data_IF_538566520502
#
_entry.id   IF_538566520502
#
_cell.length_a   1.000
_cell.length_b   1.000
_cell.length_c   1.000
_cell.angle_alpha   90.00
_cell.angle_beta   90.00
_cell.angle_gamma   90.00
#
_symmetry.space_group_name_H-M   'P 1'
#
loop_
_entity.id
_entity.type
_entity.pdbx_description
1 polymer ?
#
# COMPACT_ATOMS: atom_id res chain seq x y z
N UNK A 1 -0.75 10.50 -6.81
CA UNK A 1 -0.75 9.57 -5.58
C UNK A 1 -1.47 10.27 -4.44
N UNK A 2 -2.02 9.51 -3.41
CA UNK A 2 -2.38 9.99 -2.40
C UNK A 2 -1.75 9.84 -1.27
N UNK A 3 -1.33 10.65 0.04
CA UNK A 3 -0.81 10.79 1.36
C UNK A 3 -1.31 11.12 1.98
N UNK A 4 -1.80 9.56 3.01
CA UNK A 4 -2.49 9.21 4.19
C UNK A 4 -1.49 9.20 5.38
N UNK A 5 -1.28 9.65 6.43
CA UNK A 5 -0.64 9.46 7.84
C UNK A 5 -0.98 9.28 8.81
N UNK A 6 -1.23 7.89 9.28
CA UNK A 6 -1.88 8.08 10.56
C UNK A 6 -2.33 8.89 11.83
N UNK A 7 -3.15 9.05 12.27
CA UNK A 7 -3.60 10.25 12.91
C UNK A 7 -3.88 11.64 12.59
N UNK A 8 -3.27 11.30 11.21
CA UNK A 8 -3.42 13.42 10.61
C UNK A 8 -4.90 12.74 9.87
N UNK A 9 -5.73 13.92 9.94
CA UNK A 9 -7.14 13.70 9.11
C UNK A 9 -7.14 14.16 7.92
N UNK A 10 -6.38 15.34 7.19
CA UNK A 10 -5.85 15.66 6.69
C UNK A 10 -5.06 14.89 5.48
N UNK A 11 -5.59 14.76 3.96
CA UNK A 11 -4.38 14.32 2.72
C UNK A 11 -4.08 15.17 1.99
N UNK A 12 -2.85 14.99 1.46
CA UNK A 12 -2.42 15.40 0.62
C UNK A 12 -2.46 14.49 -0.92
N UNK A 13 -2.79 15.43 -1.76
CA UNK A 13 -2.97 14.53 -3.37
C UNK A 13 -1.90 15.21 -3.98
N UNK A 14 -1.71 14.30 -4.83
CA UNK A 14 -0.58 14.89 -5.62
C UNK A 14 -1.07 14.14 -7.35
N UNK A 15 -1.19 15.06 -8.25
CA UNK A 15 -1.33 14.47 -9.89
C UNK A 15 -0.09 14.62 -10.36
N UNK A 16 -0.33 14.30 -11.35
CA UNK A 16 1.04 14.36 -12.54
C UNK A 16 1.26 13.08 -13.62
N UNK A 17 2.36 13.39 -14.29
CA UNK A 17 2.75 12.81 -14.87
C UNK A 17 3.98 11.55 -14.26
N UNK A 18 3.72 10.13 -14.33
CA UNK A 18 4.82 9.34 -14.26
C UNK A 18 5.67 8.89 -15.02
N UNK A 19 7.02 8.41 -14.87
CA UNK A 19 7.97 7.65 -15.59
C UNK A 19 8.86 6.39 -15.15
N UNK A 20 9.40 5.73 -15.47
CA UNK A 20 10.27 4.59 -15.15
C UNK A 20 11.49 5.41 -14.92
N UNK A 21 12.46 5.16 -14.18
CA UNK A 21 13.74 5.56 -13.96
C UNK A 21 14.63 4.66 -13.41
N UNK A 22 15.72 4.56 -14.28
CA UNK A 22 16.82 3.55 -13.94
C UNK A 22 17.94 4.25 -13.55
N UNK A 23 18.39 5.14 -13.47
CA UNK A 23 19.28 6.22 -13.41
C UNK A 23 19.53 5.74 -11.81
N UNK A 24 21.44 5.32 -12.17
CA UNK A 24 21.76 4.34 -10.88
C UNK A 24 22.29 5.29 -9.56
N UNK A 25 22.82 6.96 -9.86
CA UNK A 25 23.00 7.39 -8.62
C UNK A 25 21.81 7.99 -8.02
N UNK A 26 20.84 8.08 -8.41
CA UNK A 26 19.18 8.40 -8.29
C UNK A 26 19.36 6.98 -7.06
N UNK A 27 18.71 5.91 -7.77
CA UNK A 27 18.55 4.62 -7.18
C UNK A 27 19.69 4.47 -6.02
N UNK A 28 20.80 4.80 -5.47
CA UNK A 28 22.02 4.27 -5.04
C UNK A 28 21.41 5.34 -3.66
N UNK A 29 20.77 6.63 -3.76
CA UNK A 29 20.35 7.33 -2.82
C UNK A 29 19.06 6.71 -2.28
N UNK A 30 18.16 6.13 -3.11
CA UNK A 30 17.19 5.09 -2.48
C UNK A 30 17.44 4.17 -2.05
N UNK A 31 18.32 3.41 -1.60
CA UNK A 31 18.64 2.40 -0.48
C UNK A 31 17.95 2.48 0.40
N UNK A 32 17.44 1.26 0.93
CA UNK A 32 16.71 1.06 2.36
C UNK A 32 16.61 -0.36 2.25
N UNK A 33 16.74 -0.18 3.75
CA UNK A 33 17.53 -1.96 4.35
C UNK A 33 18.49 -2.22 3.66
N UNK A 34 19.72 -1.57 3.21
CA UNK A 34 20.84 -1.97 2.55
C UNK A 34 20.47 -2.50 1.14
N UNK A 35 19.50 -2.19 0.81
CA UNK A 35 19.39 -2.85 -0.84
C UNK A 35 18.50 -1.51 -1.97
N UNK A 36 19.27 -1.69 -2.66
CA UNK A 36 18.89 -0.41 -3.92
C UNK A 36 17.86 -1.27 -5.11
N UNK A 37 16.97 -0.21 -4.94
CA UNK A 37 15.75 -0.57 -5.88
C UNK A 37 16.08 -0.81 -6.96
N UNK A 38 15.34 -1.64 -7.58
CA UNK A 38 15.89 -1.82 -9.35
C UNK A 38 15.53 -0.85 -10.18
N UNK A 39 14.23 -0.29 -10.07
CA UNK A 39 14.09 0.84 -10.74
C UNK A 39 13.36 1.72 -9.90
N UNK A 40 12.89 3.23 -10.26
CA UNK A 40 12.40 4.26 -9.57
C UNK A 40 10.85 4.37 -10.42
N UNK A 41 9.88 5.45 -9.50
CA UNK A 41 8.78 5.74 -10.13
C UNK A 41 9.17 7.62 -9.96
N UNK A 42 9.89 8.14 -11.20
CA UNK A 42 9.36 9.33 -10.88
C UNK A 42 8.36 9.83 -11.41
N UNK A 43 7.75 11.29 -10.29
CA UNK A 43 6.55 11.78 -10.91
C UNK A 43 6.56 13.63 -10.87
N UNK A 44 7.10 13.70 -12.13
CA UNK A 44 6.18 15.02 -12.69
C UNK A 44 5.62 15.68 -12.01
N UNK A 45 5.38 16.15 -11.15
CA UNK A 45 3.99 17.16 -10.44
C UNK A 45 3.28 18.08 -11.25
N UNK A 46 2.27 17.69 -11.49
CA UNK A 46 1.65 19.47 -12.49
C UNK A 46 0.31 19.69 -11.02
N UNK A 47 -0.11 18.99 -10.33
CA UNK A 47 -0.80 19.24 -9.46
C UNK A 47 -0.77 18.87 -7.79
N UNK A 48 -1.07 19.66 -6.69
CA UNK A 48 -0.69 19.34 -5.66
C UNK A 48 -2.14 20.02 -5.05
N UNK A 49 -2.87 18.55 -4.21
CA UNK A 49 -4.24 19.67 -3.14
C UNK A 49 -3.79 19.00 -2.26
N UNK A 50 -4.19 20.27 -0.79
CA UNK A 50 -4.49 19.66 0.80
C UNK A 50 -6.01 19.21 0.42
N UNK A 51 -6.13 18.94 0.90
CA UNK A 51 -7.98 17.88 1.26
C UNK A 51 -8.57 18.04 2.39
N UNK A 52 -9.45 18.39 2.99
CA UNK A 52 -9.50 19.34 4.71
C UNK A 52 -10.40 17.20 5.38
N UNK A 53 -10.18 17.39 6.58
CA UNK A 53 -10.67 16.17 7.37
C UNK A 53 -11.72 15.83 7.69
N UNK A 54 -12.96 16.28 6.82
CA UNK A 54 -14.22 15.59 6.81
C UNK A 54 -14.54 14.64 6.59
N UNK A 55 -14.08 13.75 5.34
CA UNK A 55 -13.99 12.85 5.16
C UNK A 55 -13.69 11.21 6.75
N UNK A 56 -12.49 11.81 6.86
CA UNK A 56 -11.59 11.05 7.98
C UNK A 56 -12.12 10.99 9.13
N UNK A 57 -12.92 12.05 9.91
CA UNK A 57 -13.69 12.46 10.54
C UNK A 57 -15.17 11.78 10.41
N UNK A 58 -15.86 12.09 9.66
CA UNK A 58 -17.11 11.24 9.79
C UNK A 58 -16.98 9.57 9.41
N UNK A 59 -15.94 9.12 8.96
CA UNK A 59 -15.53 7.91 8.77
C UNK A 59 -14.85 7.16 10.23
N UNK A 60 -14.33 8.13 11.15
CA UNK A 60 -13.71 7.73 12.19
C UNK A 60 -12.27 7.09 11.89
N UNK A 61 -11.38 7.11 11.00
CA UNK A 61 -10.63 6.23 10.37
C UNK A 61 -9.70 6.00 11.36
N UNK A 62 -9.21 7.38 12.33
CA UNK A 62 -8.66 7.11 13.46
C UNK A 62 -8.62 6.18 14.86
N UNK A 63 -10.03 6.43 14.79
CA UNK A 63 -10.68 5.82 16.09
C UNK A 63 -10.73 4.18 15.83
N UNK A 64 -9.07 3.99 15.93
CA UNK A 64 -8.97 2.53 16.33
C UNK A 64 -10.16 1.68 17.19
N UNK A 65 -10.81 2.44 17.87
CA UNK A 65 -12.07 1.78 18.66
C UNK A 65 -13.23 1.43 17.81
N UNK A 66 -13.03 2.19 16.59
CA UNK A 66 -14.76 2.05 15.84
C UNK A 66 -14.29 1.25 14.63
N UNK A 67 -13.05 0.63 14.99
CA UNK A 67 -12.77 -0.30 13.44
C UNK A 67 -13.70 -1.73 14.08
N UNK A 68 -13.53 -2.74 12.64
CA UNK A 68 -14.50 -3.63 13.03
C UNK A 68 -13.48 -4.76 13.73
N UNK A 69 -14.08 -5.45 14.68
CA UNK A 69 -13.40 -7.05 14.84
C UNK A 69 -12.61 -7.92 14.12
N UNK A 70 -11.63 -8.48 14.28
CA UNK A 70 -10.68 -8.51 13.36
C UNK A 70 -11.29 -9.92 12.23
N UNK A 71 -12.20 -10.84 13.16
CA UNK A 71 -12.89 -11.51 12.81
C UNK A 71 -14.02 -11.31 11.91
N UNK A 72 -14.47 -10.37 12.06
CA UNK A 72 -15.51 -9.28 10.76
C UNK A 72 -14.44 -9.06 9.92
N UNK A 73 -13.74 -8.93 9.50
CA UNK A 73 -12.47 -8.78 8.15
C UNK A 73 -12.67 -9.95 7.05
N UNK A 74 -12.94 -9.26 6.22
CA UNK A 74 -12.63 -10.31 5.06
C UNK A 74 -11.64 -10.96 4.90
N UNK A 75 -11.43 -12.41 4.89
CA UNK A 75 -10.11 -12.83 4.51
C UNK A 75 -9.41 -13.19 3.56
N UNK A 76 -8.41 -11.81 3.29
CA UNK A 76 -7.60 -11.56 2.37
C UNK A 76 -6.97 -12.49 1.33
N UNK A 77 -6.68 -14.03 1.79
CA UNK A 77 -6.58 -14.63 1.49
C UNK A 77 -7.77 -15.52 0.16
N UNK A 78 -8.73 -15.44 0.45
CA UNK A 78 -9.98 -16.08 0.38
C UNK A 78 -10.05 -15.16 -1.20
N UNK A 79 -10.09 -13.56 -0.97
CA UNK A 79 -10.11 -12.31 -2.02
C UNK A 79 -9.38 -13.04 -3.19
N UNK A 80 -8.25 -13.44 -2.84
CA UNK A 80 -7.08 -13.12 -3.32
C UNK A 80 -7.83 -14.57 -4.58
N UNK A 81 -7.51 -15.91 -3.72
CA UNK A 81 -7.82 -17.17 -4.57
C UNK A 81 -8.84 -16.83 -5.08
N UNK A 82 -10.21 -16.31 -4.83
CA UNK A 82 -11.31 -15.94 -5.48
C UNK A 82 -11.22 -15.15 -6.97
N UNK A 83 -10.47 -14.25 -7.22
CA UNK A 83 -9.70 -13.50 -7.94
C UNK A 83 -8.84 -13.82 -9.03
N UNK A 84 -8.10 -14.99 -8.33
CA UNK A 84 -7.18 -15.31 -9.71
C UNK A 84 -7.98 -16.28 -10.27
N UNK A 85 -8.75 -17.19 -9.33
CA UNK A 85 -9.43 -18.20 -10.30
C UNK A 85 -8.68 -19.60 -10.64
N UNK A 86 -7.55 -19.64 -10.37
CA UNK A 86 -7.18 -20.75 -10.87
C UNK A 86 -7.29 -21.95 -10.33
N UNK A 87 -7.45 -23.05 -11.05
CA UNK A 87 -7.48 -24.49 -10.25
C UNK A 87 -6.28 -24.85 -9.66
N UNK A 88 -6.70 -25.28 -8.02
CA UNK A 88 -5.62 -25.72 -7.44
C UNK A 88 -5.16 -24.94 -6.79
N UNK A 89 -5.31 -23.65 -6.89
CA UNK A 89 -5.21 -22.23 -5.61
C UNK A 89 -6.22 -21.67 -4.91
N UNK A 90 -6.31 -23.10 -3.37
CA UNK A 90 -7.06 -22.93 -2.73
C UNK A 90 -6.90 -21.20 -1.77
N UNK A 91 -7.43 -20.66 -1.10
CA UNK A 91 -7.63 -20.12 0.59
C UNK A 91 -6.59 -20.48 1.23
N UNK A 92 -6.26 -21.40 1.52
CA UNK A 92 -5.27 -21.70 2.55
C UNK A 92 -3.87 -22.14 1.80
N UNK A 93 -3.48 -21.74 0.74
CA UNK A 93 -2.55 -22.32 -0.11
C UNK A 93 -1.92 -20.87 0.23
N UNK A 94 -3.00 -19.89 -0.40
CA UNK A 94 -2.23 -18.23 -0.30
C UNK A 94 -2.05 -18.02 1.10
N UNK A 95 -2.83 -18.25 2.03
CA UNK A 95 -2.67 -17.75 3.51
C UNK A 95 -1.23 -18.51 3.86
N UNK A 96 -0.97 -19.65 3.33
CA UNK A 96 0.20 -19.92 3.77
C UNK A 96 1.69 -19.43 2.71
N UNK A 97 1.20 -18.80 1.26
CA UNK A 97 2.20 -18.06 1.21
C UNK A 97 2.58 -16.72 1.31
N UNK A 98 1.37 -15.82 1.65
CA UNK A 98 1.37 -14.62 2.19
C UNK A 98 2.12 -14.95 3.78
N UNK A 99 1.63 -15.43 4.56
CA UNK A 99 2.47 -15.73 5.55
C UNK A 99 4.26 -15.81 5.81
N UNK A 100 4.16 -16.54 4.73
CA UNK A 100 6.02 -16.81 4.74
C UNK A 100 6.31 -15.97 3.82
N UNK A 101 5.75 -14.88 3.14
CA UNK A 101 5.93 -13.92 2.39
C UNK A 101 6.43 -12.62 3.44
N UNK A 102 5.57 -12.50 4.12
CA UNK A 102 5.75 -11.43 4.88
C UNK A 102 7.18 -11.94 6.50
N UNK A 103 7.12 -13.16 6.87
CA UNK A 103 8.06 -13.51 7.61
C UNK A 103 9.25 -13.74 6.78
N UNK A 104 9.38 -13.90 5.33
CA UNK A 104 10.88 -13.74 4.53
C UNK A 104 11.06 -12.79 3.54
N UNK A 105 10.41 -11.80 3.36
CA UNK A 105 10.22 -11.27 2.08
C UNK A 105 9.64 -10.09 2.64
N UNK A 106 9.80 -9.21 3.52
CA UNK A 106 9.03 -8.01 4.04
C UNK A 106 10.17 -7.03 2.94
N UNK A 107 11.35 -7.04 2.81
CA UNK A 107 12.22 -5.81 2.31
C UNK A 107 13.26 -6.69 1.50
#
# INVERSE_FOLDING_TARGET
MLFIIPGLEETLRINGKACIVQDEDLLERMQAFGKKPVLGIGVEVEECFMHCAKAFKRSQLWDAGSWPKKESLPVAAKIIADHVNIQGITSEEVAKSLKETYEKRLY
#
